data_IF_615442139911
#
_entry.id   IF_615442139911
#
_cell.length_a   1.000
_cell.length_b   1.000
_cell.length_c   1.000
_cell.angle_alpha   90.00
_cell.angle_beta   90.00
_cell.angle_gamma   90.00
#
_symmetry.space_group_name_H-M   'P 1'
#
loop_
_entity.id
_entity.type
_entity.pdbx_description
1 polymer ?
#
# COMPACT_ATOMS: atom_id res chain seq x y z
N UNK A 1 -1.48 -10.18 6.50
CA UNK A 1 -0.38 -10.15 5.83
C UNK A 1 -1.00 -10.41 4.61
N UNK A 2 -0.55 -9.98 3.59
CA UNK A 2 -0.99 -9.98 2.06
C UNK A 2 0.67 -10.36 1.23
N UNK A 3 0.03 -10.96 0.57
CA UNK A 3 1.00 -11.53 -1.07
C UNK A 3 0.53 -11.38 -2.08
N UNK A 4 0.98 -10.20 -3.51
CA UNK A 4 0.18 -10.19 -4.29
C UNK A 4 2.04 -9.64 -4.97
N UNK A 5 1.46 -9.76 -6.66
CA UNK A 5 2.49 -9.80 -7.44
C UNK A 5 2.46 -7.97 -7.50
N UNK A 6 3.50 -6.95 -7.74
CA UNK A 6 3.64 -5.80 -7.43
C UNK A 6 2.76 -5.09 -8.48
N UNK A 7 2.39 -5.72 -9.99
CA UNK A 7 1.51 -4.92 -11.18
C UNK A 7 0.28 -5.35 -10.57
N UNK A 8 -0.09 -6.49 -9.92
CA UNK A 8 -1.06 -6.99 -10.10
C UNK A 8 -2.42 -5.85 -9.04
N UNK A 9 -1.27 -5.79 -7.57
CA UNK A 9 -1.73 -4.55 -6.82
C UNK A 9 -2.09 -3.58 -7.26
N UNK A 10 -1.56 -3.23 -8.06
CA UNK A 10 -1.24 -1.54 -9.00
C UNK A 10 -2.77 -1.17 -9.82
N UNK A 11 -2.60 -2.67 -10.15
CA UNK A 11 -4.18 -2.32 -11.20
C UNK A 11 -5.03 -2.49 -10.49
N UNK A 12 -5.60 -3.27 -9.64
CA UNK A 12 -6.21 -3.26 -8.46
C UNK A 12 -6.47 -2.10 -7.85
N UNK A 13 -5.66 -0.96 -7.23
CA UNK A 13 -5.60 0.43 -6.62
C UNK A 13 -5.89 1.04 -7.74
N UNK A 14 -5.45 0.62 -9.07
CA UNK A 14 -5.81 2.35 -9.90
C UNK A 14 -7.57 1.99 -10.65
N UNK A 15 -8.28 0.88 -10.20
CA UNK A 15 -9.41 0.89 -10.61
C UNK A 15 -10.26 1.28 -9.14
N UNK A 16 -9.73 1.57 -8.09
CA UNK A 16 -10.59 1.97 -6.94
C UNK A 16 -10.28 3.96 -6.50
N UNK A 17 -8.75 4.03 -6.86
CA UNK A 17 -8.29 5.20 -6.58
C UNK A 17 -7.09 5.60 -7.33
N UNK A 18 -7.26 5.82 -8.39
CA UNK A 18 -6.55 6.24 -9.77
C UNK A 18 -5.57 7.41 -9.16
N UNK A 19 -6.43 8.42 -8.62
CA UNK A 19 -5.25 9.50 -8.21
C UNK A 19 -4.20 9.38 -7.38
N UNK A 20 -4.77 8.85 -6.01
CA UNK A 20 -3.74 8.36 -5.28
C UNK A 20 -2.68 7.94 -5.71
N UNK A 21 -3.21 6.79 -6.98
CA UNK A 21 -1.84 6.25 -7.38
C UNK A 21 -0.97 7.19 -8.16
N UNK A 22 -1.45 7.85 -9.59
CA UNK A 22 -0.63 9.06 -9.73
C UNK A 22 0.07 10.08 -8.66
N UNK A 23 -0.39 10.14 -7.82
CA UNK A 23 0.20 10.71 -6.51
C UNK A 23 1.23 10.18 -5.95
N UNK A 24 1.04 8.96 -5.72
CA UNK A 24 2.62 7.87 -5.24
C UNK A 24 3.45 8.10 -6.18
N UNK A 25 3.12 7.70 -7.61
CA UNK A 25 3.79 7.33 -8.99
C UNK A 25 4.82 8.51 -9.26
N UNK A 26 4.19 9.54 -9.14
CA UNK A 26 4.88 11.33 -9.08
C UNK A 26 5.91 11.49 -7.94
N UNK A 27 5.50 10.71 -6.49
CA UNK A 27 6.25 10.94 -5.43
C UNK A 27 7.67 10.60 -5.25
N UNK A 28 7.44 9.04 -6.11
CA UNK A 28 8.15 7.87 -6.36
C UNK A 28 9.37 8.95 -7.76
N UNK A 29 8.96 9.06 -8.31
CA UNK A 29 9.39 9.72 -9.65
C UNK A 29 10.37 10.87 -9.41
N UNK A 30 9.65 11.57 -8.76
CA UNK A 30 10.80 12.66 -8.04
C UNK A 30 11.06 12.47 -6.50
N UNK A 31 11.56 11.35 -6.31
CA UNK A 31 12.24 10.85 -4.87
C UNK A 31 13.95 11.33 -5.38
N UNK A 32 14.47 11.42 -3.84
CA UNK A 32 15.84 12.10 -4.15
C UNK A 32 16.26 10.65 -3.43
N UNK A 33 17.58 11.14 -3.46
CA UNK A 33 18.69 10.15 -2.25
C UNK A 33 18.80 10.67 -1.28
N UNK A 34 19.02 10.62 -0.32
CA UNK A 34 19.63 11.43 1.40
C UNK A 34 20.40 10.28 2.14
N UNK A 35 21.61 9.95 2.43
CA UNK A 35 21.80 9.08 3.65
C UNK A 35 22.40 7.89 3.15
N UNK A 36 21.68 7.64 1.96
CA UNK A 36 21.67 5.89 1.50
C UNK A 36 20.29 5.81 1.81
N UNK A 37 18.77 6.32 1.95
CA UNK A 37 17.61 5.92 1.42
C UNK A 37 16.78 6.86 0.65
N UNK A 38 16.08 6.32 0.13
CA UNK A 38 15.21 7.07 -0.73
C UNK A 38 14.11 7.65 0.08
N UNK A 39 14.58 8.84 -0.20
CA UNK A 39 12.97 9.94 0.40
C UNK A 39 12.34 10.94 -0.37
N UNK A 40 11.03 9.95 -0.68
CA UNK A 40 9.82 10.72 -1.64
C UNK A 40 9.66 11.64 -1.30
N UNK A 41 8.89 12.55 -2.82
CA UNK A 41 8.91 13.88 -2.37
C UNK A 41 7.72 13.62 -1.83
N UNK A 42 7.67 14.77 -0.78
CA UNK A 42 6.73 14.62 0.12
C UNK A 42 5.36 15.64 -0.39
N UNK A 43 5.35 16.85 -0.98
CA UNK A 43 4.40 17.21 -1.38
C UNK A 43 2.99 16.18 -2.29
N UNK A 44 3.52 15.59 -3.21
CA UNK A 44 3.01 14.55 -3.82
C UNK A 44 2.71 13.23 -3.26
N UNK A 45 3.51 12.98 -2.13
CA UNK A 45 2.66 11.86 -1.15
C UNK A 45 1.81 12.45 -0.36
N UNK A 46 2.35 13.38 -0.20
CA UNK A 46 0.97 14.24 0.96
C UNK A 46 -0.59 14.10 0.29
N UNK A 47 -0.51 14.54 -1.33
CA UNK A 47 -1.50 14.48 -1.75
C UNK A 47 -2.38 12.85 -1.66
N UNK A 48 -1.94 12.05 -1.62
CA UNK A 48 -2.69 10.74 -1.84
C UNK A 48 -3.69 10.61 -0.38
N UNK A 49 -4.18 9.84 -1.03
CA UNK A 49 -5.69 9.35 0.34
C UNK A 49 -4.65 8.42 1.82
N UNK A 50 -5.06 9.29 2.61
CA UNK A 50 -4.79 8.54 3.87
C UNK A 50 -5.48 7.34 4.85
N UNK A 51 -5.66 6.34 3.94
CA UNK A 51 -6.59 5.34 3.88
C UNK A 51 -5.77 4.00 4.10
N UNK A 52 -5.95 2.97 5.03
CA UNK A 52 -5.51 1.55 5.25
C UNK A 52 -5.59 0.62 3.76
N UNK A 53 -4.96 0.03 3.59
CA UNK A 53 -4.47 -1.27 1.99
C UNK A 53 -5.93 -1.67 2.41
N UNK A 54 -6.18 -2.10 3.62
CA UNK A 54 -7.74 -3.29 3.86
C UNK A 54 -8.57 -2.69 3.28
N UNK A 55 -8.64 -1.37 3.78
CA UNK A 55 -10.47 -0.34 3.08
C UNK A 55 -10.10 -0.12 1.66
N UNK A 56 -8.72 0.48 1.28
CA UNK A 56 -8.42 1.01 -0.10
C UNK A 56 -8.29 0.15 -1.60
N UNK A 57 -7.62 -1.25 -1.09
CA UNK A 57 -7.66 -2.33 -1.81
C UNK A 57 -8.94 -3.62 -1.04
N UNK A 58 -8.02 -4.20 -0.26
CA UNK A 58 -9.06 -5.78 -0.13
C UNK A 58 -9.93 -5.94 -0.21
N UNK A 59 -10.64 -4.67 0.43
CA UNK A 59 -12.14 -5.02 0.78
C UNK A 59 -13.09 -5.43 -0.94
N UNK A 60 -12.29 -4.44 -1.60
CA UNK A 60 -12.83 -4.26 -2.88
C UNK A 60 -12.31 -5.37 -4.61
N UNK A 61 -11.02 -5.63 -3.76
CA UNK A 61 -10.65 -6.59 -4.99
C UNK A 61 -11.60 -7.94 -5.43
N UNK A 62 -11.22 -8.24 -6.80
CA UNK A 62 -11.68 -9.28 -7.25
C UNK A 62 -11.14 -10.45 -7.16
N UNK A 63 -9.52 -10.53 -6.81
CA UNK A 63 -8.87 -10.92 -6.80
C UNK A 63 -8.24 -11.50 -5.32
N UNK A 64 -8.89 -11.82 -4.64
CA UNK A 64 -8.69 -12.76 -2.92
C UNK A 64 -8.80 -13.44 -3.05
N UNK A 65 -8.03 -14.78 -2.56
CA UNK A 65 -7.52 -15.79 -2.03
C UNK A 65 -7.10 -15.42 -0.34
N UNK A 66 -7.62 -16.85 0.48
CA UNK A 66 -7.32 -16.67 2.01
C UNK A 66 -6.38 -17.73 2.24
N UNK A 67 -5.18 -18.04 2.64
CA UNK A 67 -4.65 -19.10 2.93
C UNK A 67 -4.50 -19.53 4.24
N UNK A 68 -4.96 -19.81 4.84
CA UNK A 68 -5.12 -20.80 6.92
C UNK A 68 -3.21 -20.75 7.26
N UNK A 69 -3.27 -20.28 8.20
CA UNK A 69 -1.93 -20.17 8.72
C UNK A 69 -2.13 -20.69 10.18
N UNK A 70 -1.09 -21.82 10.63
CA UNK A 70 -1.46 -22.24 12.46
C UNK A 70 0.23 -21.70 12.68
N UNK A 71 0.86 -20.67 12.96
CA UNK A 71 1.97 -20.03 13.05
C UNK A 71 2.18 -19.28 14.64
N UNK A 72 1.02 -19.29 15.42
CA UNK A 72 0.96 -19.09 16.52
C UNK A 72 1.02 -17.12 16.78
N UNK A 73 0.37 -16.98 15.30
CA UNK A 73 0.66 -15.31 15.29
C UNK A 73 -0.32 -14.31 16.48
N UNK A 74 0.29 -13.27 16.48
CA UNK A 74 -0.17 -12.60 17.45
C UNK A 74 -0.13 -11.03 17.05
N UNK A 75 -1.39 -10.16 17.35
CA UNK A 75 -0.74 -8.55 16.52
C UNK A 75 0.00 -7.96 18.02
N UNK A 76 -0.30 -8.56 19.45
CA UNK A 76 0.14 -7.58 20.31
C UNK A 76 -0.43 -6.09 20.38
N UNK A 77 -1.67 -5.95 20.09
CA UNK A 77 -2.66 -4.81 19.78
C UNK A 77 -2.93 -4.05 21.23
N UNK A 78 -2.80 -4.74 22.43
CA UNK A 78 -2.34 -3.67 23.91
C UNK A 78 -1.61 -4.54 24.93
N UNK A 79 -2.03 -3.82 25.84
CA UNK A 79 -1.09 -4.90 27.10
C UNK A 79 -2.10 -5.14 28.26
N UNK A 80 -2.65 -5.65 27.91
CA UNK A 80 -3.90 -6.28 28.62
C UNK A 80 -3.82 -8.01 28.08
#
# INVERSE_FOLDING_TARGET
NFMFRAGVLLDEYRNVDADSVASVEQSVASATRDLGFVKLDAAAFGATNAISIDYAVMEKTAHAAVVPVACGWADIGSWR
#
